data_IF_759833123865
#
_entry.id   IF_759833123865
#
_cell.length_a   1.000
_cell.length_b   1.000
_cell.length_c   1.000
_cell.angle_alpha   90.00
_cell.angle_beta   90.00
_cell.angle_gamma   90.00
#
_symmetry.space_group_name_H-M   'P 1'
#
loop_
_entity.id
_entity.type
_entity.pdbx_description
1 polymer ?
#
# COMPACT_ATOMS: atom_id res chain seq x y z
N UNK A 1 18.52 26.51 -36.28
CA UNK A 1 17.08 25.96 -36.40
C UNK A 1 16.62 26.82 -35.01
N UNK A 2 16.55 28.21 -34.85
CA UNK A 2 16.20 28.56 -34.14
C UNK A 2 14.69 29.55 -33.95
N UNK A 3 14.35 29.52 -35.23
CA UNK A 3 12.76 30.54 -35.62
C UNK A 3 11.41 30.21 -35.09
N UNK A 4 11.45 28.57 -34.60
CA UNK A 4 10.57 27.95 -34.41
C UNK A 4 10.24 27.87 -32.94
N UNK A 5 11.22 28.21 -32.11
CA UNK A 5 11.45 28.45 -30.57
C UNK A 5 11.25 29.30 -30.08
N UNK A 6 11.61 30.33 -31.00
CA UNK A 6 11.66 32.39 -30.27
C UNK A 6 10.06 32.39 -30.65
N UNK A 7 9.21 31.67 -31.46
CA UNK A 7 8.21 32.19 -31.87
C UNK A 7 6.52 31.13 -30.48
N UNK A 8 7.18 30.66 -30.28
CA UNK A 8 6.06 29.67 -29.41
C UNK A 8 5.32 30.79 -28.78
N UNK A 9 4.12 30.49 -28.69
CA UNK A 9 3.16 31.42 -28.16
C UNK A 9 3.15 31.56 -26.59
N UNK A 10 2.79 33.11 -26.40
CA UNK A 10 3.00 34.02 -25.40
C UNK A 10 2.49 32.95 -23.66
N UNK A 11 1.46 32.27 -23.70
CA UNK A 11 1.06 30.72 -22.83
C UNK A 11 2.64 29.99 -22.21
N UNK A 12 2.55 29.40 -23.40
CA UNK A 12 3.96 28.21 -23.50
C UNK A 12 5.43 29.31 -23.04
N UNK A 13 5.28 29.96 -23.46
CA UNK A 13 6.32 30.81 -23.02
C UNK A 13 6.34 31.49 -21.49
N UNK A 14 5.78 31.70 -21.42
CA UNK A 14 5.18 32.47 -20.02
C UNK A 14 4.81 31.21 -18.71
N UNK A 15 4.85 30.29 -18.97
CA UNK A 15 4.88 28.50 -18.31
C UNK A 15 6.15 28.42 -18.11
N UNK A 16 6.77 28.13 -19.79
CA UNK A 16 7.66 27.57 -19.42
C UNK A 16 9.31 28.29 -18.11
N UNK A 17 8.80 29.68 -18.69
CA UNK A 17 9.96 30.51 -18.15
C UNK A 17 9.42 31.06 -16.92
N UNK A 18 7.88 30.62 -16.01
CA UNK A 18 7.59 30.28 -14.38
C UNK A 18 8.20 29.03 -14.15
N UNK A 19 8.14 28.17 -15.00
CA UNK A 19 8.70 26.63 -14.60
C UNK A 19 9.88 26.56 -14.47
N UNK A 20 10.82 27.19 -15.27
CA UNK A 20 12.58 26.74 -15.80
C UNK A 20 13.00 27.91 -14.96
N UNK A 21 12.70 29.38 -15.49
CA UNK A 21 13.17 30.63 -15.08
C UNK A 21 13.69 31.09 -16.48
N UNK A 22 13.93 32.70 -16.41
CA UNK A 22 13.86 33.15 -17.37
C UNK A 22 15.31 33.02 -18.16
N UNK A 23 16.26 32.72 -17.49
CA UNK A 23 17.85 32.49 -18.04
C UNK A 23 18.01 30.84 -18.55
N UNK A 24 17.31 30.47 -17.90
CA UNK A 24 17.07 28.60 -18.55
C UNK A 24 16.83 28.58 -19.42
N UNK A 25 15.35 29.42 -19.77
CA UNK A 25 14.22 29.10 -20.78
C UNK A 25 15.15 29.69 -22.18
N UNK A 26 15.62 30.71 -21.84
CA UNK A 26 16.24 31.45 -23.11
C UNK A 26 17.80 30.80 -23.63
N UNK A 27 18.15 30.22 -22.56
CA UNK A 27 19.74 29.54 -23.02
C UNK A 27 19.31 28.05 -23.80
N UNK A 28 18.24 27.85 -23.33
CA UNK A 28 18.22 25.96 -23.23
C UNK A 28 16.96 26.04 -24.90
N UNK A 29 15.74 26.62 -24.57
CA UNK A 29 14.83 26.57 -25.74
C UNK A 29 14.56 27.38 -26.42
N UNK A 30 15.11 29.09 -26.27
CA UNK A 30 15.35 29.84 -27.26
C UNK A 30 16.84 29.67 -27.76
N UNK A 31 17.89 30.00 -27.45
CA UNK A 31 19.35 29.49 -27.65
C UNK A 31 19.82 28.08 -28.34
N UNK A 32 18.67 27.27 -27.98
CA UNK A 32 19.15 25.82 -27.94
C UNK A 32 20.93 25.29 -27.84
N UNK A 33 20.71 25.81 -26.41
CA UNK A 33 22.51 25.71 -26.08
C UNK A 33 22.25 24.54 -25.30
N UNK A 34 23.08 23.04 -25.59
CA UNK A 34 22.65 22.04 -25.03
C UNK A 34 23.53 21.72 -24.26
N UNK A 35 24.89 22.78 -24.22
CA UNK A 35 25.99 22.56 -23.13
C UNK A 35 26.10 22.67 -22.20
N UNK A 36 24.82 23.80 -21.89
CA UNK A 36 24.82 24.22 -20.83
C UNK A 36 24.11 22.95 -20.00
N UNK A 37 25.00 22.23 -19.05
CA UNK A 37 24.75 21.06 -18.21
C UNK A 37 23.79 21.49 -17.09
N UNK A 38 24.35 22.65 -16.48
CA UNK A 38 23.40 22.97 -14.89
C UNK A 38 21.87 23.44 -15.48
N UNK A 39 21.66 24.09 -16.46
CA UNK A 39 20.36 24.58 -16.96
C UNK A 39 19.21 23.24 -17.06
N UNK A 40 19.96 22.06 -17.76
CA UNK A 40 19.26 20.83 -18.31
C UNK A 40 19.20 19.78 -17.61
N UNK A 41 19.83 19.66 -16.47
CA UNK A 41 19.66 19.67 -14.92
C UNK A 41 18.16 19.98 -14.11
N UNK A 42 18.74 21.45 -14.25
CA UNK A 42 17.61 21.87 -13.62
C UNK A 42 16.11 22.16 -14.41
N UNK A 43 16.28 22.53 -15.28
CA UNK A 43 15.08 22.05 -16.19
C UNK A 43 14.43 20.64 -16.19
N UNK A 44 15.14 19.48 -16.18
CA UNK A 44 14.55 18.35 -15.92
C UNK A 44 14.10 18.02 -15.21
N UNK A 45 14.86 18.74 -13.65
CA UNK A 45 14.48 18.35 -12.60
C UNK A 45 12.91 18.80 -12.01
N UNK A 46 12.86 20.39 -12.45
CA UNK A 46 11.30 21.25 -12.47
C UNK A 46 10.17 20.05 -13.25
N UNK A 47 10.66 19.76 -14.56
CA UNK A 47 10.01 18.95 -15.31
C UNK A 47 9.40 17.59 -14.76
N UNK A 48 10.15 17.36 -13.92
CA UNK A 48 10.12 15.86 -13.26
C UNK A 48 9.64 15.43 -11.61
N UNK A 49 9.59 17.01 -11.68
CA UNK A 49 8.85 17.57 -9.89
C UNK A 49 7.21 17.78 -10.51
N UNK A 50 7.29 18.85 -10.98
CA UNK A 50 5.55 18.53 -11.43
C UNK A 50 4.86 17.37 -11.81
N UNK A 51 5.70 16.65 -13.04
CA UNK A 51 5.23 15.18 -13.28
C UNK A 51 4.74 14.89 -12.02
N UNK A 52 5.62 14.39 -11.04
CA UNK A 52 5.80 13.80 -9.66
C UNK A 52 4.45 14.55 -8.61
N UNK A 53 4.38 15.90 -8.64
CA UNK A 53 3.31 16.79 -8.24
C UNK A 53 1.80 16.05 -9.14
N UNK A 54 1.64 16.24 -9.95
CA UNK A 54 0.50 15.42 -11.25
C UNK A 54 0.08 14.30 -10.58
N UNK A 55 1.01 13.14 -11.27
CA UNK A 55 0.84 11.90 -10.33
C UNK A 55 0.39 11.72 -8.99
N UNK A 56 0.82 12.66 -7.82
CA UNK A 56 0.52 12.23 -6.54
C UNK A 56 -1.00 12.77 -6.31
N UNK A 57 -1.62 13.90 -6.97
CA UNK A 57 -2.83 14.34 -7.53
C UNK A 57 -3.53 13.40 -8.05
N UNK A 58 -3.14 12.33 -8.73
CA UNK A 58 -4.24 11.17 -9.62
C UNK A 58 -4.20 10.13 -8.74
N UNK A 59 -3.11 9.53 -7.79
CA UNK A 59 -3.23 8.41 -7.28
C UNK A 59 -3.62 8.28 -6.76
N UNK A 60 -4.65 8.81 -5.83
CA UNK A 60 -5.60 8.08 -4.98
C UNK A 60 -6.99 8.26 -5.03
N UNK A 61 -7.28 9.13 -6.58
CA UNK A 61 -8.49 9.29 -7.37
C UNK A 61 -9.16 7.83 -7.38
N UNK A 62 -8.24 6.93 -8.12
CA UNK A 62 -9.46 5.99 -8.61
C UNK A 62 -10.10 5.22 -7.22
N UNK A 63 -9.33 5.18 -6.11
CA UNK A 63 -9.39 4.56 -4.50
C UNK A 63 -10.53 5.50 -4.48
N UNK A 64 -10.83 6.61 -4.49
CA UNK A 64 -11.86 7.33 -3.67
C UNK A 64 -13.41 7.36 -4.69
N UNK A 65 -13.25 7.10 -5.59
CA UNK A 65 -14.19 7.10 -6.79
C UNK A 65 -14.73 5.42 -6.45
N UNK A 66 -13.64 4.65 -6.47
CA UNK A 66 -14.09 3.28 -5.76
C UNK A 66 -15.11 2.89 -4.35
N UNK A 67 -14.82 3.72 -3.12
CA UNK A 67 -14.82 4.06 -2.16
C UNK A 67 -16.70 4.77 -2.29
N UNK A 68 -16.56 5.71 -3.09
CA UNK A 68 -18.04 6.34 -3.75
C UNK A 68 -19.25 5.55 -3.91
N UNK A 69 -18.69 4.88 -5.59
CA UNK A 69 -19.68 3.84 -6.10
C UNK A 69 -19.94 2.78 -5.50
N UNK A 70 -19.21 2.62 -4.69
CA UNK A 70 -19.26 1.20 -3.68
C UNK A 70 -20.04 1.25 -2.57
N UNK A 71 -19.94 2.66 -2.26
CA UNK A 71 -21.01 3.11 -0.53
C UNK A 71 -20.51 2.40 0.71
N UNK A 72 -19.27 1.88 0.32
CA UNK A 72 -18.46 1.47 1.81
C UNK A 72 -17.17 1.48 1.55
N UNK A 73 -16.55 1.29 3.18
CA UNK A 73 -15.21 1.52 3.25
C UNK A 73 -14.54 0.12 4.03
N UNK A 74 -15.47 -0.98 3.46
CA UNK A 74 -15.07 -2.05 3.74
C UNK A 74 -13.82 -2.38 2.90
N UNK A 75 -12.81 -3.52 4.20
CA UNK A 75 -11.40 -3.84 3.66
C UNK A 75 -10.51 -2.74 3.96
N UNK A 76 -10.94 -1.19 4.19
CA UNK A 76 -9.96 0.15 4.12
C UNK A 76 -9.50 -0.71 5.94
N UNK A 77 -8.30 -0.24 5.88
CA UNK A 77 -7.68 -0.08 7.46
C UNK A 77 -7.34 1.58 7.41
N UNK A 78 -8.84 1.94 8.52
CA UNK A 78 -8.62 3.30 9.13
C UNK A 78 -7.35 4.14 10.01
N UNK A 79 -6.98 3.30 10.41
CA UNK A 79 -5.62 3.80 11.78
C UNK A 79 -4.34 3.70 10.50
N UNK A 80 -4.34 2.77 9.53
CA UNK A 80 -3.25 2.67 7.87
C UNK A 80 -3.42 4.38 7.73
N UNK A 81 -4.70 4.69 7.15
CA UNK A 81 -4.60 5.98 6.48
C UNK A 81 -4.58 6.91 6.79
N UNK A 82 -4.96 6.78 9.08
CA UNK A 82 -4.38 7.94 9.81
C UNK A 82 -3.24 7.86 9.61
N UNK A 83 -2.33 6.97 9.75
CA UNK A 83 -1.01 6.92 9.95
C UNK A 83 -0.39 7.58 9.04
N UNK A 84 -0.92 7.11 7.14
CA UNK A 84 -0.19 7.55 6.39
C UNK A 84 -0.61 8.74 5.69
N UNK A 85 -1.53 9.34 6.35
CA UNK A 85 -2.01 11.20 6.56
C UNK A 85 -1.14 11.95 7.57
N UNK A 86 -1.14 11.76 8.58
CA UNK A 86 0.18 12.34 9.28
C UNK A 86 1.63 12.05 9.00
N UNK A 87 2.33 10.82 7.91
CA UNK A 87 3.29 10.92 7.38
C UNK A 87 3.06 11.96 6.48
N UNK A 88 2.69 12.26 5.44
CA UNK A 88 2.30 13.04 4.50
C UNK A 88 1.84 14.47 5.05
N UNK A 89 1.49 14.71 6.13
CA UNK A 89 1.68 16.08 6.93
C UNK A 89 2.59 16.41 7.34
N UNK A 90 3.28 15.57 8.03
CA UNK A 90 4.48 15.89 8.71
C UNK A 90 5.96 16.38 7.57
N UNK A 91 5.75 15.66 6.39
CA UNK A 91 6.73 15.83 5.22
C UNK A 91 5.82 17.61 4.55
N UNK A 92 4.78 17.36 4.50
CA UNK A 92 4.54 19.19 3.62
C UNK A 92 5.06 20.08 5.00
N UNK A 93 4.57 20.21 6.26
CA UNK A 93 4.98 20.68 7.35
C UNK A 93 6.45 20.74 7.16
N UNK A 94 7.42 19.90 7.24
CA UNK A 94 8.96 20.21 7.52
C UNK A 94 9.23 20.64 6.29
N UNK A 95 9.03 20.67 4.67
CA UNK A 95 8.84 20.85 3.13
C UNK A 95 8.68 22.55 3.68
N UNK A 96 7.77 22.63 3.93
CA UNK A 96 7.29 24.22 3.95
C UNK A 96 7.47 25.27 4.83
N UNK A 97 7.85 25.11 5.66
CA UNK A 97 8.93 25.56 7.19
C UNK A 97 10.72 25.46 6.71
N UNK A 98 11.24 24.84 5.88
CA UNK A 98 12.34 24.92 5.56
C UNK A 98 12.32 25.63 3.97
N UNK A 99 11.25 26.14 3.63
CA UNK A 99 10.87 27.24 1.99
C UNK A 99 11.51 26.24 1.30
N UNK A 100 11.38 24.26 0.65
CA UNK A 100 11.91 24.22 0.08
C UNK A 100 10.36 24.47 -1.59
N UNK A 101 11.07 24.05 -2.32
CA UNK A 101 10.20 24.40 -3.74
C UNK A 101 8.91 23.67 -3.92
N UNK A 102 7.59 24.42 -3.92
CA UNK A 102 6.89 23.50 -4.34
C UNK A 102 7.10 22.45 -5.10
N UNK A 103 7.49 22.29 -6.52
CA UNK A 103 8.59 21.01 -7.09
C UNK A 103 8.10 19.75 -5.74
N UNK A 104 9.01 19.95 -5.17
CA UNK A 104 9.54 18.96 -3.76
C UNK A 104 9.06 18.31 -2.67
N UNK A 105 7.90 19.33 -2.54
CA UNK A 105 6.67 18.90 -1.48
C UNK A 105 4.93 18.69 -1.87
N UNK A 106 5.09 19.44 -3.18
CA UNK A 106 3.34 20.05 -3.77
C UNK A 106 2.73 18.47 -3.97
N UNK A 107 3.03 17.18 -4.44
CA UNK A 107 2.69 16.04 -3.97
C UNK A 107 2.08 15.07 -2.69
N UNK A 108 2.78 15.78 -1.68
CA UNK A 108 2.76 15.53 -0.35
C UNK A 108 1.46 16.75 -0.10
N UNK A 109 0.96 17.44 -0.35
CA UNK A 109 -0.03 18.46 -0.67
C UNK A 109 -1.54 17.99 -0.33
N UNK A 110 -1.38 17.49 -2.12
CA UNK A 110 -2.58 16.81 -2.45
C UNK A 110 -2.85 15.48 -2.13
N UNK A 111 -1.33 14.49 -1.78
CA UNK A 111 -1.67 14.04 -1.17
C UNK A 111 -2.78 13.95 0.54
N UNK A 112 -1.91 14.52 1.12
CA UNK A 112 -2.76 14.92 2.43
C UNK A 112 -4.32 15.05 2.40
N UNK A 113 -4.50 15.97 1.29
CA UNK A 113 -5.98 16.45 1.10
C UNK A 113 -6.61 15.26 0.50
N UNK A 114 -6.18 14.35 -0.05
CA UNK A 114 -7.17 13.46 -0.77
C UNK A 114 -7.18 12.34 0.23
N UNK A 115 -6.10 11.90 1.25
CA UNK A 115 -5.77 10.81 2.41
C UNK A 115 -7.38 11.25 3.44
N UNK A 116 -6.87 12.89 3.89
CA UNK A 116 -8.00 13.28 4.61
C UNK A 116 -9.20 13.00 4.21
N UNK A 117 -9.71 13.20 3.27
CA UNK A 117 -11.20 12.97 2.31
C UNK A 117 -11.45 11.71 2.33
N UNK A 118 -10.30 10.61 2.08
CA UNK A 118 -10.77 9.46 2.23
C UNK A 118 -11.07 8.84 3.67
N UNK A 119 -10.47 9.42 5.05
CA UNK A 119 -10.46 8.91 6.17
C UNK A 119 -11.88 9.45 6.76
N UNK A 120 -12.21 10.44 6.13
CA UNK A 120 -13.34 10.77 6.39
C UNK A 120 -14.69 10.47 5.62
N UNK A 121 -14.24 9.71 4.31
CA UNK A 121 -15.36 9.05 3.99
C UNK A 121 -15.49 7.15 4.14
N UNK A 122 -14.43 6.99 5.14
CA UNK A 122 -14.41 5.50 6.38
C UNK A 122 -15.33 5.85 6.92
N UNK A 123 -15.17 6.97 7.69
CA UNK A 123 -15.84 7.15 8.68
C UNK A 123 -17.50 7.40 8.59
N UNK A 124 -18.19 8.12 7.58
CA UNK A 124 -18.52 8.38 6.91
C UNK A 124 -19.93 6.81 6.57
N UNK A 125 -18.79 6.09 6.01
CA UNK A 125 -19.29 4.47 5.45
C UNK A 125 -19.29 3.48 6.52
N UNK A 126 -18.39 4.20 7.73
CA UNK A 126 -18.65 2.86 8.64
C UNK A 126 -19.67 2.09 9.41
N UNK A 127 -19.96 0.84 9.84
CA UNK A 127 -21.19 0.07 9.94
C UNK A 127 -21.30 0.92 11.38
N UNK A 128 -22.57 1.72 11.90
CA UNK A 128 -23.12 2.62 13.03
C UNK A 128 -22.66 1.57 14.22
N UNK A 129 -21.93 1.65 14.84
CA UNK A 129 -22.02 1.55 16.42
C UNK A 129 -23.18 1.44 17.38
N UNK A 130 -23.45 0.76 18.10
CA UNK A 130 -24.33 1.29 19.08
C UNK A 130 -23.73 1.97 19.96
N UNK A 131 -24.33 3.51 20.47
CA UNK A 131 -23.76 4.58 20.92
C UNK A 131 -22.85 5.32 20.85
N UNK A 132 -23.03 5.81 18.80
CA UNK A 132 -22.08 6.56 18.33
C UNK A 132 -22.81 7.31 17.45
N UNK A 133 -22.55 8.67 17.53
CA UNK A 133 -23.42 9.68 16.83
C UNK A 133 -22.38 9.80 15.09
N UNK A 134 -23.00 9.32 14.52
CA UNK A 134 -22.01 9.67 13.19
C UNK A 134 -21.14 11.18 12.93
N UNK A 135 -22.49 12.20 13.32
CA UNK A 135 -21.99 13.46 12.87
C UNK A 135 -20.62 13.89 13.99
N UNK A 136 -21.06 13.51 14.97
CA UNK A 136 -19.81 13.54 15.97
C UNK A 136 -18.47 12.97 15.69
N UNK A 137 -18.87 12.29 15.20
CA UNK A 137 -17.46 11.34 14.67
C UNK A 137 -16.83 12.01 13.28
N UNK A 138 -17.72 12.53 12.40
CA UNK A 138 -16.92 13.48 11.08
C UNK A 138 -16.23 14.45 11.97
N UNK A 139 -16.98 15.22 12.98
CA UNK A 139 -16.67 16.66 13.12
C UNK A 139 -15.43 16.56 14.34
N UNK A 140 -15.19 15.22 15.03
CA UNK A 140 -14.26 14.99 15.65
C UNK A 140 -12.85 14.98 14.91
N UNK A 141 -13.32 14.10 13.79
CA UNK A 141 -12.16 13.81 12.73
C UNK A 141 -11.67 14.83 12.05
N UNK A 142 -12.42 15.61 11.42
CA UNK A 142 -11.93 16.78 10.42
C UNK A 142 -11.41 17.89 11.44
N UNK A 143 -11.54 18.00 12.85
CA UNK A 143 -11.43 19.15 13.87
C UNK A 143 -10.05 18.44 14.05
N UNK A 144 -9.96 17.21 14.34
CA UNK A 144 -8.72 16.14 14.89
C UNK A 144 -7.24 16.61 14.03
N UNK A 145 -7.93 16.56 12.56
CA UNK A 145 -6.81 16.56 11.53
C UNK A 145 -6.35 18.19 11.48
N UNK A 146 -6.96 18.81 11.56
CA UNK A 146 -6.88 20.49 11.28
C UNK A 146 -5.82 20.62 12.52
N UNK A 147 -6.32 20.37 13.80
CA UNK A 147 -5.59 20.71 14.67
C UNK A 147 -3.83 20.08 14.69
N UNK A 148 -3.77 18.78 14.14
CA UNK A 148 -2.60 18.17 13.69
C UNK A 148 -1.77 19.06 13.05
N UNK A 149 -2.69 19.63 12.09
CA UNK A 149 -1.97 20.11 11.03
C UNK A 149 -1.22 21.63 11.75
N UNK A 150 -2.10 22.25 12.31
CA UNK A 150 -1.46 23.62 13.70
C UNK A 150 -0.12 22.92 14.25
N UNK A 151 -1.17 21.91 14.81
CA UNK A 151 0.22 21.34 15.50
C UNK A 151 2.13 21.40 15.14
N UNK A 152 1.71 20.86 13.78
CA UNK A 152 2.78 20.28 12.91
C UNK A 152 3.76 21.68 12.67
N UNK A 153 3.03 22.25 12.57
CA UNK A 153 3.09 23.99 12.27
C UNK A 153 3.98 24.37 13.05
N UNK A 154 3.69 24.30 14.20
CA UNK A 154 4.05 25.39 15.49
C UNK A 154 5.31 24.33 16.39
N UNK A 155 5.57 23.02 15.90
CA UNK A 155 6.48 22.46 16.53
C UNK A 155 8.07 23.17 16.12
N UNK A 156 9.04 22.87 16.91
CA UNK A 156 10.59 23.36 16.66
C UNK A 156 10.96 22.45 15.30
N UNK A 157 11.85 22.96 14.51
CA UNK A 157 12.56 22.50 13.80
C UNK A 157 13.40 21.05 13.50
N UNK A 158 13.74 20.86 14.78
CA UNK A 158 14.19 19.89 15.21
C UNK A 158 13.46 18.39 15.46
N UNK A 159 12.34 18.93 15.89
CA UNK A 159 11.60 17.53 16.21
C UNK A 159 10.79 17.22 15.08
N UNK A 160 10.88 18.44 14.41
CA UNK A 160 9.87 18.60 12.78
C UNK A 160 10.91 17.46 11.89
N UNK A 161 12.10 17.64 12.20
CA UNK A 161 13.40 16.99 11.12
C UNK A 161 13.54 15.39 11.72
N UNK A 162 13.59 15.05 13.34
CA UNK A 162 13.37 13.48 13.58
C UNK A 162 11.85 12.85 12.86
N UNK A 163 10.69 13.58 13.24
CA UNK A 163 9.55 13.39 13.07
C UNK A 163 9.65 13.00 11.49
N UNK A 164 10.40 13.77 10.47
CA UNK A 164 10.13 13.53 8.97
C UNK A 164 11.63 12.48 8.48
N UNK A 165 12.60 12.45 9.54
CA UNK A 165 13.58 11.08 9.43
C UNK A 165 12.08 9.95 9.85
N UNK A 166 10.97 9.93 10.98
CA UNK A 166 10.64 8.66 11.28
C UNK A 166 9.69 8.36 10.15
N UNK A 167 8.73 8.97 9.38
CA UNK A 167 8.06 8.73 8.16
C UNK A 167 8.60 8.05 7.08
N UNK A 168 10.24 8.23 6.81
CA UNK A 168 10.97 7.33 5.73
C UNK A 168 11.08 6.12 6.12
N UNK A 169 11.18 5.58 7.62
CA UNK A 169 11.36 4.08 8.05
C UNK A 169 9.91 3.74 8.28
N UNK A 170 9.01 4.42 7.95
CA UNK A 170 7.37 3.87 8.39
C UNK A 170 7.14 3.38 6.25
N UNK A 171 7.82 3.89 6.07
CA UNK A 171 7.35 3.38 4.26
C UNK A 171 8.51 2.27 4.15
N UNK A 172 9.53 2.16 4.81
CA UNK A 172 10.31 0.91 4.66
C UNK A 172 10.10 -0.17 5.28
N UNK A 173 9.80 0.21 6.78
CA UNK A 173 9.11 -1.00 7.13
C UNK A 173 8.15 -1.39 6.26
N UNK A 174 7.17 -1.34 5.67
CA UNK A 174 6.36 -1.58 4.58
C UNK A 174 7.28 -2.78 3.66
N UNK A 175 7.97 -2.81 3.51
CA UNK A 175 8.95 -3.15 2.54
C UNK A 175 10.03 -4.47 2.76
N UNK A 176 10.40 -4.59 4.34
CA UNK A 176 11.34 -4.89 4.59
C UNK A 176 10.54 -6.46 4.87
N UNK A 177 9.13 -7.09 5.48
CA UNK A 177 8.77 -8.36 5.74
C UNK A 177 8.57 -8.44 4.31
N UNK A 178 8.36 -8.20 3.30
CA UNK A 178 8.30 -8.33 1.97
C UNK A 178 9.76 -8.65 1.51
N UNK A 179 10.59 -7.82 1.51
CA UNK A 179 12.03 -8.91 0.70
C UNK A 179 12.20 -9.91 1.77
N UNK A 180 11.77 -9.70 3.08
CA UNK A 180 12.47 -11.51 4.32
C UNK A 180 11.57 -12.79 3.64
N UNK A 181 9.81 -12.60 3.50
CA UNK A 181 9.19 -13.22 2.55
C UNK A 181 9.78 -13.75 1.44
N UNK A 182 10.29 -12.78 0.57
CA UNK A 182 10.42 -13.06 -0.99
C UNK A 182 11.52 -14.40 -0.88
N UNK A 183 12.79 -13.92 0.22
CA UNK A 183 14.02 -14.31 0.39
C UNK A 183 13.68 -15.92 0.92
N UNK A 184 12.94 -15.81 1.52
CA UNK A 184 12.15 -17.33 2.35
C UNK A 184 11.55 -18.23 1.67
N UNK A 185 10.92 -17.64 0.43
CA UNK A 185 9.50 -18.19 -0.28
C UNK A 185 10.73 -18.80 -1.75
N UNK A 186 11.83 -18.15 -1.99
CA UNK A 186 12.57 -18.24 -2.95
C UNK A 186 11.71 -17.77 -4.27
N UNK A 187 10.65 -16.90 -4.51
CA UNK A 187 9.72 -16.78 -5.05
C UNK A 187 9.04 -15.16 -4.91
N UNK A 188 8.50 -14.46 -6.01
CA UNK A 188 8.51 -13.39 -5.83
C UNK A 188 6.40 -12.99 -5.77
N UNK A 189 5.84 -14.02 -5.98
CA UNK A 189 4.84 -14.37 -6.28
C UNK A 189 4.04 -13.89 -7.37
N UNK A 190 3.40 -12.59 -6.51
CA UNK A 190 2.25 -11.87 -7.47
C UNK A 190 2.77 -10.09 -7.50
N UNK A 191 4.11 -10.10 -7.26
CA UNK A 191 4.75 -8.79 -7.38
C UNK A 191 5.19 -8.40 -8.63
N UNK A 192 4.57 -7.17 -8.64
CA UNK A 192 4.17 -7.01 -10.55
C UNK A 192 5.59 -6.19 -10.56
N UNK A 193 6.48 -6.50 -11.89
CA UNK A 193 7.68 -5.77 -11.80
C UNK A 193 7.14 -4.65 -12.69
N UNK A 194 6.35 -4.24 -12.94
CA UNK A 194 5.90 -3.00 -13.48
C UNK A 194 5.65 -1.93 -12.02
N UNK A 195 5.66 -2.38 -11.12
CA UNK A 195 5.42 -1.59 -9.99
C UNK A 195 6.81 -1.40 -9.58
N UNK A 196 7.23 -2.48 -9.08
CA UNK A 196 9.10 -2.61 -8.63
C UNK A 196 9.71 -1.26 -9.25
N UNK A 197 9.73 -1.58 -10.61
CA UNK A 197 10.72 -1.21 -11.83
C UNK A 197 9.94 0.75 -11.67
N UNK A 198 9.18 0.94 -11.40
CA UNK A 198 8.31 2.19 -11.64
C UNK A 198 8.73 2.53 -10.30
N UNK A 199 8.13 2.31 -9.50
CA UNK A 199 8.61 2.29 -7.75
C UNK A 199 10.74 3.19 -7.37
N UNK A 200 11.57 2.34 -8.28
CA UNK A 200 12.94 2.25 -8.51
C UNK A 200 12.71 3.95 -8.88
N UNK A 201 12.28 3.95 -10.65
CA UNK A 201 12.68 5.09 -11.07
C UNK A 201 11.48 6.38 -10.26
N UNK A 202 10.54 6.21 -9.64
CA UNK A 202 10.01 7.15 -8.61
C UNK A 202 11.06 7.40 -7.26
N UNK A 203 11.66 6.81 -7.00
CA UNK A 203 12.41 6.88 -6.32
C UNK A 203 13.80 7.61 -6.45
N UNK A 204 14.26 7.44 -7.57
CA UNK A 204 15.90 7.82 -8.51
C UNK A 204 14.92 9.14 -8.86
N UNK A 205 13.45 9.65 -9.50
CA UNK A 205 13.26 10.56 -9.56
C UNK A 205 13.29 11.55 -8.30
N UNK A 206 13.16 11.65 -6.87
CA UNK A 206 12.77 12.20 -5.93
C UNK A 206 14.71 12.38 -5.51
N UNK A 207 15.51 11.36 -4.99
CA UNK A 207 16.45 11.64 -4.80
C UNK A 207 17.09 13.07 -5.67
N UNK A 208 17.25 12.65 -6.99
CA UNK A 208 17.83 13.67 -8.19
C UNK A 208 17.18 15.14 -7.90
N UNK A 209 15.72 15.29 -8.14
CA UNK A 209 15.30 16.28 -7.78
C UNK A 209 15.24 17.28 -6.31
N UNK A 210 15.60 16.46 -5.31
CA UNK A 210 15.83 17.07 -3.88
C UNK A 210 17.36 17.35 -3.98
N UNK A 211 18.26 16.22 -4.48
CA UNK A 211 19.66 16.57 -4.40
C UNK A 211 20.02 18.34 -5.45
N UNK A 212 19.23 17.86 -6.45
CA UNK A 212 18.98 19.49 -7.36
C UNK A 212 18.43 20.85 -6.83
N UNK A 213 17.45 20.47 -5.79
CA UNK A 213 16.57 21.76 -5.69
C UNK A 213 16.67 22.07 -4.12
N UNK A 214 17.43 21.39 -3.42
CA UNK A 214 17.26 21.46 -1.72
C UNK A 214 18.82 21.08 -1.45
N UNK A 215 19.10 19.96 -1.76
CA UNK A 215 20.43 19.65 -0.80
C UNK A 215 20.30 19.36 0.32
N UNK A 216 19.18 19.17 1.28
CA UNK A 216 19.32 18.50 2.32
C UNK A 216 19.70 16.96 2.79
N UNK A 217 20.66 16.79 3.36
CA UNK A 217 21.46 15.55 3.21
C UNK A 217 20.67 14.74 3.82
N UNK A 218 19.72 15.31 4.72
CA UNK A 218 18.58 14.38 5.57
C UNK A 218 17.06 13.58 4.74
N UNK A 219 16.66 14.42 3.66
CA UNK A 219 15.84 13.82 2.72
C UNK A 219 16.49 13.10 1.81
N UNK A 220 17.90 13.63 1.75
CA UNK A 220 18.93 12.79 0.40
C UNK A 220 18.75 11.67 0.83
N UNK A 221 19.35 11.02 1.93
CA UNK A 221 19.74 9.91 2.79
C UNK A 221 18.56 8.84 2.81
N UNK A 222 17.32 9.46 3.58
CA UNK A 222 15.76 9.09 3.19
C UNK A 222 15.33 8.57 1.74
N UNK A 223 15.66 9.16 0.77
CA UNK A 223 15.41 8.75 -1.01
C UNK A 223 16.57 7.84 -1.14
N UNK A 224 17.67 7.72 -0.98
CA UNK A 224 18.88 7.11 -1.14
C UNK A 224 18.30 5.65 -0.67
N UNK A 225 18.04 5.64 0.88
CA UNK A 225 18.09 4.14 1.53
C UNK A 225 16.53 3.71 0.96
N UNK A 226 15.77 4.26 0.98
CA UNK A 226 14.34 3.86 0.02
C UNK A 226 14.87 3.41 -1.80
N UNK A 227 15.48 4.09 -1.95
CA UNK A 227 16.36 3.28 -3.49
C UNK A 227 16.92 2.17 -3.34
N UNK A 228 17.79 1.89 -2.25
CA UNK A 228 18.44 0.87 -2.41
C UNK A 228 17.04 -0.28 -1.72
N UNK A 229 15.98 0.01 -0.94
CA UNK A 229 15.38 -1.29 -0.45
C UNK A 229 14.80 -1.56 -1.98
N UNK A 230 13.98 -1.00 -2.69
CA UNK A 230 13.67 -1.16 -4.23
C UNK A 230 14.39 -1.74 -4.93
N UNK A 231 15.76 -1.49 -4.90
CA UNK A 231 16.25 -1.90 -5.39
C UNK A 231 16.82 -3.76 -5.22
N UNK A 232 16.79 -3.89 -3.62
CA UNK A 232 16.82 -5.01 -3.55
C UNK A 232 15.69 -5.98 -3.74
N UNK A 233 14.28 -5.08 -3.59
CA UNK A 233 13.17 -5.64 -4.21
C UNK A 233 13.20 -6.47 -5.86
N UNK A 234 13.94 -5.13 -6.52
CA UNK A 234 14.30 -5.10 -8.25
C UNK A 234 15.14 -6.65 -8.11
N UNK A 235 15.99 -6.95 -7.74
CA UNK A 235 16.98 -7.83 -7.76
C UNK A 235 16.89 -8.89 -7.20
N UNK A 236 15.75 -9.15 -6.45
CA UNK A 236 15.08 -10.64 -5.87
C UNK A 236 14.07 -10.84 -6.80
N UNK A 237 13.50 -10.13 -7.56
CA UNK A 237 12.56 -10.22 -8.54
C UNK A 237 13.15 -10.89 -9.93
N UNK A 238 14.22 -10.14 -10.10
CA UNK A 238 14.63 -10.61 -11.30
C UNK A 238 15.59 -11.79 -11.06
N UNK A 239 16.15 -12.37 -10.29
CA UNK A 239 16.94 -13.73 -9.58
C UNK A 239 15.75 -14.59 -9.53
N UNK A 240 14.38 -14.57 -9.16
CA UNK A 240 13.65 -15.56 -8.95
C UNK A 240 12.59 -15.76 -10.00
N UNK A 241 12.97 -14.78 -10.88
CA UNK A 241 11.79 -14.53 -12.39
C UNK A 241 11.74 -15.88 -13.23
N UNK A 242 12.45 -16.43 -13.25
CA UNK A 242 12.08 -18.07 -13.82
C UNK A 242 11.72 -19.17 -13.06
N UNK A 243 11.65 -19.01 -11.91
CA UNK A 243 11.04 -19.72 -11.25
C UNK A 243 9.65 -19.62 -11.22
N UNK A 244 9.32 -18.35 -10.53
CA UNK A 244 7.83 -17.82 -10.65
C UNK A 244 7.03 -17.66 -11.69
N UNK A 245 7.91 -18.16 -13.32
CA UNK A 245 7.07 -18.20 -14.77
C UNK A 245 6.57 -19.70 -14.27
N UNK A 246 7.54 -20.85 -13.73
CA UNK A 246 7.60 -22.17 -13.88
C UNK A 246 6.77 -22.52 -13.10
N UNK A 247 6.39 -21.85 -12.02
CA UNK A 247 5.18 -22.08 -10.78
C UNK A 247 4.04 -21.46 -11.11
N UNK A 248 3.78 -20.80 -11.91
CA UNK A 248 2.60 -20.15 -12.37
C UNK A 248 2.37 -21.11 -13.51
N UNK A 249 3.22 -21.49 -14.53
CA UNK A 249 2.54 -22.27 -15.52
C UNK A 249 2.29 -23.47 -14.69
N UNK A 250 2.62 -24.08 -14.18
CA UNK A 250 2.50 -25.62 -13.42
C UNK A 250 0.94 -25.38 -12.69
N UNK A 251 0.68 -24.57 -11.89
CA UNK A 251 -0.98 -23.85 -11.32
C UNK A 251 -1.85 -23.94 -12.43
N UNK A 252 -1.27 -23.22 -13.20
CA UNK A 252 -2.40 -23.24 -14.30
C UNK A 252 -2.60 -24.86 -15.06
N UNK A 253 -1.68 -25.18 -15.19
CA UNK A 253 -1.79 -26.39 -16.01
C UNK A 253 -2.67 -27.41 -15.02
N UNK A 254 -2.83 -27.51 -13.79
CA UNK A 254 -3.10 -27.99 -12.46
C UNK A 254 -4.82 -27.51 -12.92
N UNK A 255 -4.93 -26.00 -12.59
CA UNK A 255 -6.53 -25.84 -12.95
C UNK A 255 -6.89 -26.03 -14.28
N UNK A 256 -6.43 -26.01 -15.58
CA UNK A 256 -7.47 -26.59 -16.38
C UNK A 256 -7.37 -27.83 -16.38
N UNK A 257 -5.93 -28.73 -15.64
CA UNK A 257 -6.54 -30.35 -15.79
C UNK A 257 -7.67 -30.93 -14.22
N UNK A 258 -7.96 -30.23 -13.16
CA UNK A 258 -9.27 -30.06 -12.71
C UNK A 258 -10.74 -30.13 -13.49
N UNK A 259 -10.33 -28.48 -14.12
CA UNK A 259 -11.37 -28.10 -15.07
C UNK A 259 -12.01 -29.20 -16.46
N UNK A 260 -10.84 -29.95 -16.56
CA UNK A 260 -11.09 -30.79 -17.50
C UNK A 260 -11.56 -32.26 -17.10
N UNK A 261 -11.43 -32.53 -15.63
CA UNK A 261 -12.26 -34.04 -14.94
C UNK A 261 -13.81 -33.67 -15.34
N UNK A 262 -14.36 -34.63 -16.01
CA UNK A 262 -16.09 -34.83 -15.94
C UNK A 262 -16.57 -34.88 -14.73
N UNK A 263 -17.16 -34.28 -14.05
CA UNK A 263 -17.40 -34.37 -12.90
C UNK A 263 -18.62 -35.70 -12.87
N UNK A 264 -18.26 -37.08 -12.03
CA UNK A 264 -19.23 -38.07 -12.33
C UNK A 264 -19.95 -37.62 -10.84
N UNK A 265 -21.23 -37.57 -10.92
CA UNK A 265 -22.10 -37.30 -9.56
C UNK A 265 -22.29 -38.41 -9.08
N UNK A 266 -21.08 -38.44 -7.43
CA UNK A 266 -21.57 -39.51 -6.75
C UNK A 266 -23.12 -39.45 -5.96
N UNK A 267 -23.44 -40.58 -6.36
CA UNK A 267 -24.92 -41.15 -5.63
C UNK A 267 -25.01 -41.07 -3.96
N UNK A 268 -26.07 -40.30 -4.06
CA UNK A 268 -26.65 -39.76 -1.96
C UNK A 268 -26.81 -41.37 -1.58
N UNK A 269 -26.50 -41.73 -0.07
CA UNK A 269 -26.98 -42.67 0.72
C UNK A 269 -27.33 -41.67 2.13
N UNK A 270 -28.74 -41.29 2.74
CA UNK A 270 -28.91 -40.40 3.79
C UNK A 270 -29.22 -41.24 4.83
N UNK A 271 -27.91 -41.71 5.71
CA UNK A 271 -28.86 -42.36 7.00
C UNK A 271 -29.53 -41.82 7.97
N UNK A 272 -30.92 -42.02 8.25
CA UNK A 272 -31.51 -41.56 9.16
C UNK A 272 -31.86 -43.14 10.03
N UNK A 273 -31.14 -42.47 11.23
CA UNK A 273 -31.29 -43.46 12.81
C UNK A 273 -32.45 -43.38 13.34
N UNK A 274 -32.97 -44.51 13.18
CA UNK A 274 -34.19 -44.91 14.14
C UNK A 274 -34.35 -45.68 15.24
N UNK A 275 -34.20 -45.05 16.44
CA UNK A 275 -34.08 -46.04 17.63
C UNK A 275 -35.40 -46.34 18.14
N UNK A 276 -34.81 -48.02 18.29
CA UNK A 276 -36.50 -48.69 18.91
C UNK A 276 -36.09 -49.12 20.21
N UNK A 277 -37.25 -49.45 20.89
CA UNK A 277 -36.74 -50.17 22.50
C UNK A 277 -36.91 -51.44 22.51
N UNK A 278 -36.51 -52.08 23.37
CA UNK A 278 -35.77 -53.42 23.44
C UNK A 278 -37.42 -54.56 23.88
N UNK A 279 -37.76 -55.38 23.18
CA UNK A 279 -38.62 -56.18 23.91
C UNK A 279 -37.89 -57.59 24.30
N UNK A 280 -38.29 -57.75 25.67
CA UNK A 280 -38.10 -59.09 26.79
C UNK A 280 -38.34 -60.29 25.84
N UNK A 281 -37.16 -61.42 26.15
CA UNK A 281 -37.45 -63.25 25.22
C UNK A 281 -38.16 -64.06 26.05
N UNK A 282 -38.73 -64.88 25.79
CA UNK A 282 -39.53 -65.90 26.50
C UNK A 282 -38.83 -67.12 26.76
N UNK A 283 -38.53 -67.80 27.37
CA UNK A 283 -38.15 -69.01 27.85
C UNK A 283 -38.12 -70.11 26.99
N UNK A 284 -36.65 -70.48 26.52
CA UNK A 284 -36.81 -72.48 26.72
C UNK A 284 -36.08 -73.22 27.75
N UNK A 285 -36.78 -74.06 27.99
CA UNK A 285 -36.32 -74.98 28.77
C UNK A 285 -35.25 -76.16 28.12
N UNK A 286 -34.13 -76.92 28.81
CA UNK A 286 -33.46 -77.63 28.61
C UNK A 286 -32.78 -78.54 29.79
N UNK A 287 -33.30 -79.23 30.86
CA UNK A 287 -32.65 -79.67 32.26
C UNK A 287 -31.69 -81.13 31.95
N UNK A 288 -31.18 -81.25 33.07
CA UNK A 288 -29.53 -80.98 34.28
C UNK A 288 -28.77 -82.22 33.89
N UNK A 289 -27.91 -82.42 34.10
CA UNK A 289 -27.14 -83.02 35.40
C UNK A 289 -25.96 -82.72 35.54
N UNK A 290 -24.79 -83.23 36.09
CA UNK A 290 -24.39 -82.67 37.61
C UNK A 290 -23.61 -82.91 38.58
N UNK A 291 -23.46 -82.25 39.77
CA UNK A 291 -22.74 -83.01 40.89
C UNK A 291 -21.14 -82.37 41.11
N UNK A 292 -21.20 -81.48 42.19
CA UNK A 292 -20.34 -80.97 42.89
C UNK A 292 -20.60 -80.47 44.28
N UNK A 293 -21.05 -80.79 45.17
CA UNK A 293 -21.17 -80.69 46.83
C UNK A 293 -20.19 -79.92 47.31
N UNK A 294 -20.49 -79.08 48.31
CA UNK A 294 -20.14 -79.30 49.75
C UNK A 294 -20.19 -77.43 50.27
N UNK A 295 -21.49 -77.62 51.01
CA UNK A 295 -21.91 -77.67 52.62
C UNK A 295 -20.86 -76.42 53.09
N UNK A 296 -21.11 -75.06 53.40
CA UNK A 296 -21.67 -75.15 54.84
C UNK A 296 -20.79 -74.63 55.86
N UNK A 297 -21.23 -72.86 56.02
CA UNK A 297 -21.35 -73.45 58.09
C UNK A 297 -21.86 -71.41 57.86
N UNK A 298 -22.92 -71.29 58.85
CA UNK A 298 -23.82 -70.37 59.67
C UNK A 298 -22.92 -70.38 61.16
N UNK A 299 -24.05 -68.68 61.67
CA UNK A 299 -24.17 -68.58 62.87
C UNK A 299 -22.68 -68.25 63.79
N UNK A 300 -22.86 -66.87 64.18
CA UNK A 300 -24.20 -66.26 64.92
C UNK A 300 -24.50 -64.91 64.60
#
# INVERSE_FOLDING_TARGET
MTSITRNLPWFVRDLGVAIVGKKCYISLVENLNVSDVECIKYSVSKGLGIGIVVGGSIMKVPQLLLILSARSARGLSLPAYVLETLAYAITLAYSFRNAFPFSTYGENLFLTAQNVLITLLIIYYAPARPNQSKPLQLTVASLASALTGVALYTLPTDILALLQLSTLPLSLFSKLPQIMQNYRAQSTGQLSAFAVLSQIVGCLARLFTTATEVGDPLVIAGFALALLLNGVLGAQLWIYWDKDIREKESLGKIAMSEKERPQRPAQRESKVEVVVPPQTPTARYSSPTPSGRKWARKLD
#
